data_IF_212218511095
#
_entry.id   IF_212218511095
#
_cell.length_a   1.000
_cell.length_b   1.000
_cell.length_c   1.000
_cell.angle_alpha   90.00
_cell.angle_beta   90.00
_cell.angle_gamma   90.00
#
_symmetry.space_group_name_H-M   'P 1'
#
loop_
_entity.id
_entity.type
_entity.pdbx_description
1 polymer ?
#
# COMPACT_ATOMS: atom_id res chain seq x y z
N UNK A 1 -29.09 2.02 -63.01
CA UNK A 1 -28.93 2.63 -61.49
C UNK A 1 -28.68 1.26 -60.80
N UNK A 2 -27.23 1.60 -60.00
CA UNK A 2 -26.88 0.70 -58.87
C UNK A 2 -27.41 1.62 -57.56
N UNK A 3 -28.20 0.98 -56.49
CA UNK A 3 -28.37 1.34 -55.59
C UNK A 3 -27.82 0.37 -54.40
N UNK A 4 -26.41 1.02 -54.02
CA UNK A 4 -25.83 0.70 -52.97
C UNK A 4 -26.71 0.82 -51.87
N UNK A 5 -26.79 -0.18 -50.72
CA UNK A 5 -27.04 0.38 -49.51
C UNK A 5 -25.87 0.13 -48.78
N UNK A 6 -25.46 0.82 -47.73
CA UNK A 6 -24.48 0.88 -46.99
C UNK A 6 -24.43 0.04 -45.95
N UNK A 7 -23.34 -1.14 -45.46
CA UNK A 7 -23.25 -1.46 -44.47
C UNK A 7 -23.31 -0.92 -42.94
N UNK A 8 -24.16 -0.76 -42.00
CA UNK A 8 -23.96 -0.57 -40.77
C UNK A 8 -23.22 -0.78 -39.70
N UNK A 9 -22.25 -0.31 -39.32
CA UNK A 9 -20.70 -0.70 -38.58
C UNK A 9 -21.38 -0.31 -37.18
N UNK A 10 -21.64 -0.65 -36.58
CA UNK A 10 -21.69 -1.43 -35.35
C UNK A 10 -20.45 -0.48 -34.13
N UNK A 11 -19.86 0.13 -33.95
CA UNK A 11 -19.22 0.35 -33.36
C UNK A 11 -19.50 0.22 -31.77
N UNK A 12 -18.86 -0.50 -30.94
CA UNK A 12 -18.94 -1.51 -29.83
C UNK A 12 -17.78 -0.57 -29.22
N UNK A 13 -18.46 0.64 -28.45
CA UNK A 13 -17.26 1.09 -27.38
C UNK A 13 -17.44 0.40 -26.45
N UNK A 14 -16.14 -0.10 -26.26
CA UNK A 14 -16.02 -0.93 -24.76
C UNK A 14 -15.30 0.56 -23.93
N UNK A 15 -15.98 1.22 -23.50
CA UNK A 15 -15.62 2.16 -22.06
C UNK A 15 -15.07 1.15 -20.92
N UNK A 16 -13.38 1.46 -21.22
CA UNK A 16 -12.28 1.37 -20.52
C UNK A 16 -12.82 2.06 -19.02
N UNK A 17 -12.90 1.54 -18.23
CA UNK A 17 -13.33 2.09 -16.81
C UNK A 17 -11.74 2.39 -16.05
N UNK A 18 -11.03 3.17 -16.46
CA UNK A 18 -9.98 3.56 -16.02
C UNK A 18 -10.25 3.94 -14.56
N UNK A 19 -10.29 2.76 -13.93
CA UNK A 19 -10.27 3.25 -12.18
C UNK A 19 -8.71 3.68 -11.95
N UNK A 20 -8.11 4.58 -11.48
CA UNK A 20 -7.34 5.43 -10.84
C UNK A 20 -6.70 3.79 -9.87
N UNK A 21 -5.23 3.27 -10.49
CA UNK A 21 -4.60 2.42 -9.12
C UNK A 21 -4.48 2.60 -8.48
N UNK A 22 -5.42 2.86 -6.62
CA UNK A 22 -4.80 2.15 -5.70
C UNK A 22 -5.81 1.88 -5.14
N UNK A 23 -5.87 0.33 -4.60
CA UNK A 23 -6.91 -0.19 -4.51
C UNK A 23 -7.03 -0.89 -3.00
N UNK A 24 -5.40 -0.74 -2.14
CA UNK A 24 -5.65 -0.11 -0.40
C UNK A 24 -4.50 0.54 -0.23
N UNK A 25 -4.91 1.24 1.48
CA UNK A 25 -3.77 1.70 1.96
C UNK A 25 -4.41 1.71 3.17
N UNK A 26 -3.00 1.84 3.59
CA UNK A 26 -2.91 1.89 5.17
C UNK A 26 -1.80 2.24 6.04
N UNK A 27 -2.27 3.50 7.46
CA UNK A 27 -1.61 4.45 7.66
C UNK A 27 -1.51 4.53 9.40
N UNK A 28 -0.06 4.73 9.66
CA UNK A 28 -0.09 4.50 11.44
C UNK A 28 0.49 6.16 11.60
N UNK A 29 0.10 6.89 12.43
CA UNK A 29 0.77 8.21 12.87
C UNK A 29 1.50 7.85 14.38
N UNK A 30 1.58 6.73 14.57
CA UNK A 30 1.48 6.50 15.74
C UNK A 30 1.23 7.12 17.14
N UNK A 31 0.47 8.20 16.94
CA UNK A 31 -0.76 8.80 17.90
C UNK A 31 -2.41 8.39 18.47
N UNK A 32 -2.74 9.02 19.15
CA UNK A 32 -3.93 8.34 19.23
C UNK A 32 -5.06 9.79 18.82
N UNK A 33 -4.23 10.86 18.84
CA UNK A 33 -4.92 12.07 18.26
C UNK A 33 -4.34 12.97 17.12
N UNK A 34 -5.04 13.49 16.48
CA UNK A 34 -4.61 14.28 15.29
C UNK A 34 -3.60 15.86 15.40
N UNK A 35 -3.95 15.75 16.93
CA UNK A 35 -3.09 17.12 16.95
C UNK A 35 -2.04 17.12 17.99
N UNK A 36 -1.40 15.56 17.81
CA UNK A 36 -0.35 14.92 18.61
C UNK A 36 -0.13 14.91 19.88
N UNK A 37 -1.39 15.56 20.19
CA UNK A 37 -1.41 15.33 22.08
C UNK A 37 -1.94 14.25 22.79
N UNK A 38 -2.44 13.40 21.77
CA UNK A 38 -2.68 11.69 22.45
C UNK A 38 -1.67 11.39 22.68
N UNK A 39 -1.85 9.57 23.30
CA UNK A 39 -0.99 8.76 23.57
C UNK A 39 -0.17 8.50 22.40
N UNK A 40 1.12 7.62 22.64
CA UNK A 40 1.33 7.28 22.18
C UNK A 40 0.65 5.13 21.44
N UNK A 41 0.23 5.25 20.38
CA UNK A 41 -0.19 3.81 20.35
C UNK A 41 0.54 2.94 18.76
N UNK A 42 0.22 1.79 18.80
CA UNK A 42 0.80 1.12 17.09
C UNK A 42 -0.65 0.95 16.32
N UNK A 43 -2.34 1.21 17.35
CA UNK A 43 -3.21 1.05 16.56
C UNK A 43 -3.18 1.81 14.96
N UNK A 44 -3.99 1.23 14.40
CA UNK A 44 -4.37 2.12 13.00
C UNK A 44 -4.38 3.11 12.67
N UNK A 45 -4.11 4.15 12.37
CA UNK A 45 -4.87 5.54 12.34
C UNK A 45 -5.82 5.94 11.21
N UNK A 46 -5.93 4.72 9.82
CA UNK A 46 -6.31 4.91 8.79
C UNK A 46 -6.19 3.78 8.17
N UNK A 47 -7.23 2.93 7.32
CA UNK A 47 -7.55 1.77 6.77
C UNK A 47 -8.35 2.06 5.90
N UNK A 48 -8.12 1.63 4.35
CA UNK A 48 -9.12 1.24 3.30
C UNK A 48 -8.36 0.42 2.42
N UNK A 49 -9.03 -0.68 2.06
CA UNK A 49 -8.83 -2.05 1.05
C UNK A 49 -8.03 -2.98 1.35
N UNK A 50 -7.21 -2.92 2.42
CA UNK A 50 -6.65 -3.65 3.14
C UNK A 50 -7.74 -5.02 3.92
N UNK A 51 -7.44 -6.26 4.15
CA UNK A 51 -8.17 -6.89 4.91
C UNK A 51 -8.03 -7.25 6.56
N UNK A 52 -8.77 -7.16 6.91
CA UNK A 52 -8.59 -6.32 8.59
C UNK A 52 -8.07 -7.05 9.01
N UNK A 53 -6.58 -7.35 9.69
CA UNK A 53 -5.38 -8.16 10.21
C UNK A 53 -4.00 -7.12 10.18
N UNK A 54 -3.99 -5.38 9.77
CA UNK A 54 -3.00 -5.10 9.51
C UNK A 54 -2.39 -4.54 10.76
N UNK A 55 -1.27 -5.00 10.76
CA UNK A 55 -0.55 -4.18 12.40
C UNK A 55 1.08 -4.06 12.76
N UNK A 56 1.02 -3.23 13.51
CA UNK A 56 2.73 -2.59 13.81
C UNK A 56 3.01 -3.43 14.68
N UNK A 57 4.07 -3.64 14.81
CA UNK A 57 5.31 -4.61 16.00
C UNK A 57 6.93 -3.39 16.33
N UNK A 58 7.34 -3.82 17.11
CA UNK A 58 8.66 -3.20 17.20
C UNK A 58 9.40 -4.24 18.08
N UNK A 59 10.89 -3.96 17.92
CA UNK A 59 11.88 -4.80 19.10
C UNK A 59 12.99 -3.60 19.80
N UNK A 60 13.86 -3.57 20.83
CA UNK A 60 14.57 -2.86 20.74
C UNK A 60 14.15 -1.79 22.30
N UNK A 61 15.39 -1.13 22.90
CA UNK A 61 14.93 0.19 23.92
C UNK A 61 13.86 1.41 23.76
N UNK A 62 13.25 1.13 24.16
CA UNK A 62 11.76 2.25 24.03
C UNK A 62 12.24 3.65 24.99
N UNK A 63 11.89 4.49 24.58
CA UNK A 63 11.94 5.73 25.21
C UNK A 63 10.28 6.50 24.96
N UNK A 64 9.87 6.63 25.52
CA UNK A 64 8.24 7.86 25.82
C UNK A 64 8.93 8.99 25.11
N UNK A 65 8.76 9.72 23.70
CA UNK A 65 8.84 10.73 23.53
C UNK A 65 8.38 12.32 24.25
N UNK A 66 7.77 12.23 24.95
CA UNK A 66 6.93 13.31 26.03
C UNK A 66 6.14 14.18 24.89
N UNK A 67 5.51 13.48 23.87
CA UNK A 67 4.75 14.00 22.71
C UNK A 67 5.62 14.85 21.79
N UNK A 68 7.37 14.75 21.75
CA UNK A 68 8.35 15.10 20.69
C UNK A 68 8.89 14.55 20.02
N UNK A 69 7.94 14.21 19.23
CA UNK A 69 8.59 12.90 18.42
C UNK A 69 7.70 12.66 17.08
N UNK A 70 6.63 13.26 16.68
CA UNK A 70 5.87 13.56 15.16
C UNK A 70 6.31 14.18 14.20
N UNK A 71 6.19 14.10 13.20
CA UNK A 71 6.38 14.91 11.81
C UNK A 71 4.99 14.82 11.53
N UNK A 72 4.30 16.18 10.74
CA UNK A 72 3.41 16.62 9.86
C UNK A 72 3.35 15.91 9.19
N UNK A 73 1.81 15.44 8.85
CA UNK A 73 1.49 14.62 7.33
C UNK A 73 -0.26 14.61 7.03
N UNK A 74 -0.44 14.59 5.74
CA UNK A 74 -1.63 14.45 5.33
C UNK A 74 -1.77 13.14 4.89
N UNK A 75 -2.88 12.28 5.86
CA UNK A 75 -3.02 10.93 5.31
C UNK A 75 -4.09 10.81 4.25
N UNK A 76 -3.93 9.36 3.31
CA UNK A 76 -4.89 9.36 2.33
C UNK A 76 -6.42 9.44 2.52
N UNK A 77 -6.94 9.55 3.08
CA UNK A 77 -8.15 9.66 3.84
C UNK A 77 -8.42 11.51 3.86
N UNK A 78 -7.16 12.11 3.22
CA UNK A 78 -7.26 13.23 3.41
C UNK A 78 -7.04 14.23 4.91
N UNK A 79 -6.88 13.24 6.07
CA UNK A 79 -6.68 13.71 7.52
C UNK A 79 -5.62 14.46 7.65
N UNK A 80 -5.21 15.22 8.49
CA UNK A 80 -3.96 16.20 8.84
C UNK A 80 -3.82 15.40 10.24
N UNK A 81 -2.69 15.38 10.23
CA UNK A 81 -1.93 14.92 11.70
C UNK A 81 -0.99 15.78 11.93
N UNK A 82 -1.11 16.47 13.21
CA UNK A 82 -0.53 17.43 13.63
C UNK A 82 1.18 16.74 14.01
N UNK A 83 2.45 17.23 14.03
CA UNK A 83 3.88 17.16 14.29
C UNK A 83 4.52 17.56 13.74
N UNK A 84 5.37 18.15 14.52
CA UNK A 84 6.57 19.38 14.45
C UNK A 84 8.19 18.69 13.94
N UNK A 85 8.07 17.31 14.04
CA UNK A 85 9.24 17.05 14.03
C UNK A 85 10.70 17.29 15.04
N UNK A 86 10.43 18.20 15.70
CA UNK A 86 11.30 19.18 16.87
C UNK A 86 11.21 18.56 18.43
N UNK A 87 11.25 19.86 19.29
CA UNK A 87 11.57 19.28 21.05
C UNK A 87 10.35 20.20 21.17
N UNK A 88 9.47 21.01 20.59
CA UNK A 88 8.70 21.94 20.91
C UNK A 88 6.72 22.04 20.35
N UNK A 89 6.60 20.83 19.51
CA UNK A 89 5.34 20.51 19.43
C UNK A 89 5.43 19.30 19.30
N UNK A 90 3.77 18.83 19.16
CA UNK A 90 3.06 17.49 19.85
C UNK A 90 3.32 16.43 18.83
N UNK A 91 3.27 15.10 19.33
CA UNK A 91 3.16 14.22 18.37
C UNK A 91 4.50 12.65 18.52
N UNK A 92 3.56 11.55 18.30
CA UNK A 92 4.29 10.64 18.80
C UNK A 92 4.91 10.03 17.33
N UNK A 93 5.68 8.74 17.71
CA UNK A 93 6.61 7.73 16.59
C UNK A 93 7.26 6.87 17.73
N UNK A 94 7.69 5.82 16.29
CA UNK A 94 8.59 4.42 16.86
C UNK A 94 10.10 5.28 17.41
N UNK A 95 10.96 4.81 18.04
CA UNK A 95 11.97 5.54 18.65
C UNK A 95 13.15 4.49 19.30
N UNK A 96 13.94 4.78 18.99
CA UNK A 96 15.23 4.09 18.97
C UNK A 96 16.06 5.03 19.75
N UNK A 97 16.76 5.10 21.30
CA UNK A 97 17.73 5.67 21.68
C UNK A 97 19.06 5.05 21.78
N UNK A 98 20.34 5.63 21.78
CA UNK A 98 21.76 5.47 22.32
C UNK A 98 21.85 4.10 22.75
N UNK A 99 22.55 2.95 22.46
CA UNK A 99 23.23 1.91 22.75
C UNK A 99 21.76 0.92 22.75
N UNK A 100 20.34 1.08 22.12
CA UNK A 100 19.89 0.43 21.96
C UNK A 100 20.59 -0.88 20.64
N UNK A 101 19.79 -2.11 20.96
CA UNK A 101 20.67 -3.18 20.49
C UNK A 101 19.21 -4.18 19.61
N UNK A 102 19.64 -4.78 18.61
CA UNK A 102 18.37 -5.62 18.21
C UNK A 102 17.18 -5.24 17.58
N UNK A 103 17.25 -4.39 17.39
CA UNK A 103 16.08 -3.35 16.88
C UNK A 103 15.99 -3.65 15.32
N UNK A 104 14.40 -3.83 15.62
CA UNK A 104 13.31 -3.68 14.19
C UNK A 104 12.28 -3.27 14.02
N UNK A 105 11.03 -2.60 13.25
CA UNK A 105 10.03 -2.78 13.71
C UNK A 105 9.42 -3.80 12.18
N UNK A 106 8.31 -4.14 12.57
CA UNK A 106 7.54 -5.04 11.53
C UNK A 106 6.30 -4.55 11.31
N UNK A 107 5.80 -4.60 10.25
CA UNK A 107 4.39 -4.66 9.40
C UNK A 107 3.99 -5.96 8.85
N UNK A 108 2.29 -6.63 9.47
CA UNK A 108 2.47 -7.43 9.06
C UNK A 108 0.74 -7.16 7.64
N UNK A 109 0.26 -7.07 6.88
CA UNK A 109 -0.63 -6.83 5.54
C UNK A 109 -1.07 -8.68 5.33
N UNK A 110 -2.28 -8.36 4.92
CA UNK A 110 -2.96 -9.32 4.61
C UNK A 110 -3.11 -8.70 2.90
N UNK A 111 -2.84 -8.91 2.07
CA UNK A 111 -2.62 -8.66 0.84
C UNK A 111 -3.71 -9.35 -0.17
N UNK A 112 -4.37 -10.07 -0.07
CA UNK A 112 -5.37 -10.78 -0.79
C UNK A 112 -6.21 -10.16 -1.83
N UNK A 113 -6.06 -10.19 -3.32
CA UNK A 113 -6.44 -9.36 -4.33
C UNK A 113 -5.55 -8.15 -4.31
N UNK A 114 -4.72 -8.36 -3.83
CA UNK A 114 -3.77 -7.21 -4.10
C UNK A 114 -2.17 -7.23 -4.61
N UNK A 115 -2.08 -6.38 -5.21
CA UNK A 115 -0.72 -6.46 -5.71
C UNK A 115 0.62 -5.20 -5.79
N UNK A 116 1.46 -5.04 -6.26
CA UNK A 116 2.30 -3.61 -6.54
C UNK A 116 2.51 -2.63 -5.05
N UNK A 117 2.84 -3.53 -3.95
CA UNK A 117 2.71 -2.72 -2.45
C UNK A 117 4.01 -1.51 -2.29
N UNK A 118 3.46 -0.65 -2.23
CA UNK A 118 4.66 0.66 -2.15
C UNK A 118 4.67 1.44 -0.75
N UNK A 119 5.74 1.84 -0.09
CA UNK A 119 5.98 2.15 1.04
C UNK A 119 6.53 3.79 1.31
N UNK A 120 5.79 4.19 2.29
CA UNK A 120 6.42 5.70 2.31
C UNK A 120 6.18 6.09 3.93
N UNK A 121 7.64 6.19 4.54
CA UNK A 121 7.72 6.71 5.87
C UNK A 121 8.34 7.95 6.63
N UNK A 122 8.14 8.45 7.77
CA UNK A 122 9.29 9.79 7.59
C UNK A 122 10.00 8.80 8.44
N UNK A 123 11.23 9.23 9.05
CA UNK A 123 12.78 9.66 9.17
C UNK A 123 13.41 9.80 9.63
N UNK A 124 13.67 9.95 11.23
CA UNK A 124 15.08 11.25 12.14
C UNK A 124 15.80 10.60 12.42
N UNK A 125 16.78 10.79 11.84
CA UNK A 125 18.04 10.04 12.74
C UNK A 125 19.19 11.09 12.56
N UNK A 126 19.60 11.42 14.66
CA UNK A 126 19.73 12.60 14.89
C UNK A 126 20.85 12.09 15.83
N UNK A 127 22.00 12.98 16.13
CA UNK A 127 22.66 12.86 17.52
C UNK A 127 24.25 12.77 16.86
N UNK A 128 25.18 12.15 17.53
CA UNK A 128 26.69 12.67 17.53
C UNK A 128 27.40 11.31 16.12
N UNK A 129 26.46 10.67 15.92
CA UNK A 129 27.20 9.44 15.01
C UNK A 129 25.32 9.01 14.25
N UNK A 130 24.63 9.41 13.63
CA UNK A 130 23.34 8.88 13.22
C UNK A 130 23.38 7.98 12.64
N UNK A 131 22.71 6.89 12.83
CA UNK A 131 22.57 5.87 11.45
C UNK A 131 21.93 6.90 10.05
N UNK A 132 23.09 6.12 8.69
CA UNK A 132 22.23 6.75 7.44
C UNK A 132 21.39 5.54 6.49
N UNK A 133 20.77 4.68 7.14
CA UNK A 133 20.62 3.55 6.74
C UNK A 133 19.93 2.62 7.53
N UNK A 134 19.05 1.77 7.03
CA UNK A 134 18.31 0.53 8.00
C UNK A 134 19.20 -0.51 7.18
N UNK A 135 19.54 -1.49 8.33
CA UNK A 135 20.47 -3.01 8.08
C UNK A 135 19.52 -4.22 7.29
N UNK A 136 18.60 -4.08 6.94
CA UNK A 136 18.13 -5.05 6.16
C UNK A 136 16.70 -4.27 5.83
N UNK A 137 15.91 -5.03 4.72
CA UNK A 137 14.64 -5.20 4.81
C UNK A 137 14.25 -6.46 4.50
N UNK A 138 13.57 -6.85 4.89
CA UNK A 138 12.99 -8.68 4.49
C UNK A 138 11.25 -8.51 4.99
N UNK A 139 10.68 -9.76 4.21
CA UNK A 139 9.48 -10.11 4.36
C UNK A 139 9.34 -11.41 4.45
N UNK A 140 7.92 -12.10 5.26
CA UNK A 140 8.14 -13.70 5.19
C UNK A 140 6.21 -13.75 4.97
N UNK A 141 6.04 -14.60 4.46
CA UNK A 141 4.41 -15.48 4.30
C UNK A 141 4.55 -16.39 5.13
N UNK A 142 3.34 -15.93 5.91
CA UNK A 142 2.46 -16.93 6.81
C UNK A 142 3.28 -17.89 7.76
N UNK A 143 4.06 -16.87 7.94
CA UNK A 143 5.30 -17.17 9.65
C UNK A 143 6.51 -18.26 8.91
N UNK A 144 6.48 -17.89 7.51
CA UNK A 144 8.05 -18.33 6.83
C UNK A 144 9.15 -17.90 7.61
N UNK A 145 10.34 -18.64 7.21
CA UNK A 145 11.51 -18.06 7.28
C UNK A 145 11.47 -16.44 6.11
N UNK A 146 12.57 -15.54 6.96
CA UNK A 146 12.20 -14.05 6.44
C UNK A 146 12.99 -14.27 4.90
N UNK A 147 13.01 -13.51 4.29
CA UNK A 147 13.42 -13.20 2.79
C UNK A 147 13.92 -11.99 2.72
N UNK A 148 15.25 -11.45 2.75
CA UNK A 148 15.65 -10.21 2.04
C UNK A 148 15.32 -9.77 0.99
N UNK A 149 15.08 -8.54 0.78
CA UNK A 149 14.62 -7.53 -0.19
C UNK A 149 15.87 -6.67 -0.58
N UNK A 150 16.62 -6.82 -1.79
CA UNK A 150 18.18 -6.51 -1.86
C UNK A 150 18.15 -5.26 -3.00
N UNK A 151 16.43 -5.09 -3.54
CA UNK A 151 16.48 -3.91 -4.84
C UNK A 151 15.73 -2.95 -4.55
N UNK A 152 16.01 -2.76 -2.88
CA UNK A 152 15.37 -0.98 -1.82
C UNK A 152 16.93 -0.22 -1.78
N UNK A 153 16.90 1.06 -2.23
CA UNK A 153 17.73 1.84 -1.24
C UNK A 153 17.23 1.86 0.06
N UNK A 154 18.02 1.27 1.05
CA UNK A 154 17.79 1.75 2.31
C UNK A 154 18.13 2.77 3.09
N UNK A 155 19.22 3.70 2.69
CA UNK A 155 19.50 4.81 3.26
C UNK A 155 18.56 6.23 3.10
N UNK A 156 19.01 7.00 4.08
CA UNK A 156 17.62 7.96 4.35
C UNK A 156 18.71 9.11 4.65
N UNK A 157 18.46 10.69 4.92
CA UNK A 157 18.74 11.61 5.62
C UNK A 157 18.89 11.51 6.96
N UNK A 158 20.27 12.16 7.27
CA UNK A 158 20.48 12.44 8.71
C UNK A 158 20.06 14.10 8.95
N UNK A 159 19.81 13.97 10.21
CA UNK A 159 19.42 15.56 10.89
C UNK A 159 18.69 15.17 11.87
N UNK A 160 18.21 16.77 12.41
CA UNK A 160 17.15 16.91 13.37
C UNK A 160 16.11 17.18 13.02
N UNK A 161 15.54 16.81 11.50
CA UNK A 161 14.04 17.15 10.82
C UNK A 161 14.19 15.65 10.30
N UNK A 162 12.94 15.35 10.65
CA UNK A 162 12.47 14.10 9.89
C UNK A 162 12.72 14.04 7.82
N UNK A 163 13.00 13.37 7.65
CA UNK A 163 13.00 13.16 5.51
C UNK A 163 12.40 11.72 6.06
N UNK A 164 11.65 11.86 4.35
CA UNK A 164 10.92 10.62 3.81
C UNK A 164 12.24 9.69 3.78
N UNK A 165 11.89 8.58 3.46
CA UNK A 165 12.12 6.99 2.98
C UNK A 165 10.64 6.84 2.59
N UNK A 166 11.13 5.76 1.46
CA UNK A 166 10.08 5.30 0.78
C UNK A 166 10.49 4.16 -0.07
N UNK A 167 9.75 3.05 -0.33
CA UNK A 167 10.42 2.14 -1.33
C UNK A 167 9.07 1.50 -2.25
N UNK A 168 9.32 0.94 -3.67
CA UNK A 168 8.81 -0.14 -4.45
C UNK A 168 8.54 -1.08 -4.66
N UNK A 169 8.38 -2.04 -3.87
CA UNK A 169 7.99 -3.33 -4.13
C UNK A 169 7.44 -3.92 -5.41
N UNK A 170 6.89 -3.67 -5.76
CA UNK A 170 6.11 -3.99 -7.11
C UNK A 170 6.68 -5.22 -7.63
N UNK A 171 8.45 -5.34 -7.83
CA UNK A 171 9.05 -6.62 -8.65
C UNK A 171 8.94 -7.69 -7.09
N UNK A 172 8.61 -7.45 -6.34
CA UNK A 172 8.52 -8.50 -5.34
C UNK A 172 7.25 -9.70 -5.33
N UNK A 173 7.01 -10.25 -6.78
CA UNK A 173 5.76 -10.31 -7.09
C UNK A 173 5.68 -11.79 -5.51
N UNK A 174 6.31 -12.29 -4.80
CA UNK A 174 6.03 -13.16 -3.81
C UNK A 174 5.09 -13.06 -2.72
N UNK A 175 4.65 -11.58 -2.41
CA UNK A 175 4.41 -10.74 -1.72
C UNK A 175 2.85 -10.04 -2.44
N UNK A 176 2.67 -10.66 -3.17
CA UNK A 176 1.17 -10.29 -3.77
C UNK A 176 0.23 -11.51 -3.22
N UNK A 177 -1.17 -10.95 -3.55
CA UNK A 177 -2.10 -12.15 -3.23
C UNK A 177 -1.81 -13.11 -1.96
N UNK A 178 -1.58 -12.28 -0.88
CA UNK A 178 -1.13 -13.80 0.55
C UNK A 178 -1.66 -13.49 1.89
N UNK A 179 -2.24 -13.85 2.05
CA UNK A 179 -3.03 -13.94 3.28
C UNK A 179 -3.04 -12.73 4.46
N UNK A 180 -1.06 -13.34 4.66
CA UNK A 180 -0.33 -12.67 5.34
C UNK A 180 1.25 -12.82 5.48
N UNK A 181 1.77 -11.25 4.76
CA UNK A 181 2.84 -10.68 4.72
C UNK A 181 3.25 -10.12 6.08
N UNK A 182 4.76 -10.30 6.57
CA UNK A 182 5.55 -9.49 7.40
C UNK A 182 6.17 -8.84 6.56
N UNK A 183 6.42 -7.52 6.94
CA UNK A 183 7.58 -6.86 6.46
C UNK A 183 8.62 -6.89 7.44
N UNK A 184 9.81 -6.74 7.56
CA UNK A 184 10.37 -6.49 8.62
C UNK A 184 11.79 -5.18 8.35
N UNK A 185 11.98 -3.98 8.66
CA UNK A 185 13.11 -3.17 8.64
C UNK A 185 13.96 -3.40 9.88
N UNK A 186 14.78 -4.21 9.76
CA UNK A 186 16.16 -4.41 10.87
C UNK A 186 17.20 -2.96 10.72
N UNK A 187 17.39 -2.97 12.27
CA UNK A 187 18.06 -1.61 12.55
C UNK A 187 19.50 -2.08 13.14
N UNK A 188 20.55 -1.44 12.81
CA UNK A 188 21.82 -1.76 13.79
C UNK A 188 21.85 -0.94 14.76
N UNK A 189 23.08 -2.02 15.46
CA UNK A 189 22.59 -1.13 17.02
C UNK A 189 22.74 0.75 17.05
N UNK A 190 22.13 1.21 17.59
CA UNK A 190 22.25 2.96 18.11
C UNK A 190 23.35 3.34 18.43
N UNK A 191 24.12 4.28 18.19
CA UNK A 191 25.58 4.70 18.60
C UNK A 191 24.98 5.46 20.05
N UNK A 192 25.63 5.35 21.24
CA UNK A 192 25.65 5.69 22.88
C UNK A 192 25.29 7.69 22.79
N UNK A 193 25.01 8.10 21.41
CA UNK A 193 24.48 9.43 21.41
C UNK A 193 23.92 10.09 20.07
N UNK A 194 23.44 8.65 19.69
CA UNK A 194 21.98 9.34 18.40
C UNK A 194 21.00 8.36 19.15
N UNK A 195 20.05 8.82 18.29
CA UNK A 195 18.53 8.67 17.66
C UNK A 195 17.99 8.02 16.70
N UNK A 196 17.17 7.27 16.52
CA UNK A 196 16.66 6.52 15.56
C UNK A 196 15.22 6.66 15.34
N UNK A 197 14.20 7.84 14.80
CA UNK A 197 12.32 7.43 14.82
C UNK A 197 11.86 7.65 13.38
N UNK A 198 10.67 6.61 13.97
CA UNK A 198 10.21 6.22 12.54
C UNK A 198 8.70 6.99 12.82
N UNK A 199 8.27 7.68 11.97
CA UNK A 199 6.85 8.26 11.58
C UNK A 199 6.11 7.64 10.54
N UNK A 200 4.64 8.31 10.41
CA UNK A 200 4.18 8.42 9.24
C UNK A 200 3.79 7.63 8.57
N UNK A 201 4.31 5.87 8.82
CA UNK A 201 4.44 5.35 8.27
C UNK A 201 2.86 4.72 7.13
N UNK A 202 3.10 4.87 5.88
CA UNK A 202 1.81 4.55 5.03
C UNK A 202 2.22 3.33 4.18
N UNK A 203 1.70 2.47 3.81
CA UNK A 203 1.75 1.59 2.39
C UNK A 203 0.22 1.39 2.02
N UNK A 204 0.47 1.21 0.38
CA UNK A 204 -0.14 1.50 -0.27
C UNK A 204 -0.19 0.13 -1.08
N UNK A 205 -1.57 -0.65 -1.83
CA UNK A 205 -1.32 -1.25 -2.83
C UNK A 205 -2.11 -1.36 -3.85
N UNK A 206 -2.13 -1.99 -5.36
CA UNK A 206 -2.86 -1.88 -6.26
C UNK A 206 -3.81 -3.11 -6.30
N UNK A 207 -4.96 -2.91 -6.89
CA UNK A 207 -6.05 -4.14 -6.66
C UNK A 207 -5.02 -5.21 -8.18
N UNK A 208 -5.21 -6.61 -7.64
CA UNK A 208 -4.90 -7.22 -8.94
C UNK A 208 -6.43 -7.60 -9.43
N UNK A 209 -6.29 -7.01 -11.02
CA UNK A 209 -7.56 -6.78 -11.93
C UNK A 209 -8.47 -8.15 -11.96
N UNK A 210 -9.61 -8.19 -11.61
CA UNK A 210 -10.45 -9.33 -11.92
C UNK A 210 -10.27 -10.11 -13.93
N UNK A 211 -9.86 -11.44 -13.59
CA UNK A 211 -9.76 -11.78 -14.95
C UNK A 211 -11.21 -11.45 -15.50
N UNK A 212 -11.07 -10.66 -17.43
CA UNK A 212 -12.18 -10.67 -17.78
C UNK A 212 -13.36 -11.84 -17.86
N UNK A 213 -13.48 -13.01 -17.19
CA UNK A 213 -14.47 -13.99 -17.57
C UNK A 213 -15.78 -13.30 -17.23
N UNK A 214 -16.24 -12.49 -16.44
CA UNK A 214 -17.39 -11.66 -16.49
C UNK A 214 -18.05 -11.26 -17.92
N UNK A 215 -16.91 -10.17 -18.60
CA UNK A 215 -17.40 -9.81 -19.48
C UNK A 215 -17.22 -10.20 -20.82
N UNK A 216 -16.68 -11.97 -20.56
CA UNK A 216 -16.67 -12.72 -21.93
C UNK A 216 -18.12 -13.93 -21.92
N UNK A 217 -18.18 -13.94 -20.27
CA UNK A 217 -20.03 -14.84 -20.37
C UNK A 217 -20.72 -14.04 -21.28
N UNK A 218 -21.00 -12.38 -20.37
CA UNK A 218 -22.11 -11.65 -20.76
C UNK A 218 -21.80 -11.04 -22.25
N UNK A 219 -20.75 -10.82 -23.02
CA UNK A 219 -20.42 -10.76 -24.25
C UNK A 219 -21.30 -12.04 -24.97
N UNK A 220 -20.41 -13.39 -24.44
CA UNK A 220 -21.21 -14.57 -25.28
C UNK A 220 -22.23 -14.77 -25.71
N UNK A 221 -22.97 -14.45 -23.91
CA UNK A 221 -24.44 -14.44 -23.87
C UNK A 221 -25.18 -13.67 -24.53
N UNK A 222 -25.23 -12.27 -25.44
CA UNK A 222 -25.79 -11.45 -26.04
C UNK A 222 -25.10 -12.20 -27.46
N UNK A 223 -24.32 -12.28 -27.67
CA UNK A 223 -23.65 -12.66 -28.90
C UNK A 223 -24.66 -13.99 -29.38
N UNK A 224 -24.59 -14.79 -28.54
CA UNK A 224 -25.37 -16.31 -28.82
C UNK A 224 -27.65 -15.71 -28.58
N UNK A 225 -27.80 -14.46 -28.06
CA UNK A 225 -29.15 -14.75 -28.41
C UNK A 225 -29.55 -13.58 -29.96
N UNK A 226 -28.64 -12.95 -29.60
CA UNK A 226 -28.51 -12.14 -31.40
C UNK A 226 -28.31 -12.92 -32.77
N UNK A 227 -27.58 -14.05 -32.38
CA UNK A 227 -27.87 -14.92 -33.42
C UNK A 227 -29.05 -16.30 -33.16
N UNK A 228 -29.37 -16.25 -32.33
CA UNK A 228 -31.22 -17.49 -32.22
C UNK A 228 -31.85 -16.05 -32.76
N UNK A 229 -32.24 -14.81 -32.51
CA UNK A 229 -33.15 -14.19 -33.09
C UNK A 229 -33.31 -13.91 -34.52
N UNK A 230 -31.68 -13.55 -35.05
CA UNK A 230 -31.56 -13.66 -36.15
C UNK A 230 -32.24 -14.84 -37.20
N UNK A 231 -31.89 -16.03 -36.87
CA UNK A 231 -32.15 -17.45 -37.50
C UNK A 231 -34.06 -17.34 -37.01
N UNK A 232 -34.49 -17.36 -35.58
CA UNK A 232 -35.91 -17.28 -35.88
C UNK A 232 -36.61 -16.17 -37.12
N UNK A 233 -36.12 -15.18 -37.41
CA UNK A 233 -36.26 -13.92 -38.16
C UNK A 233 -36.17 -15.11 -39.65
N UNK A 234 -35.30 -15.18 -39.61
CA UNK A 234 -35.02 -16.22 -41.30
C UNK A 234 -35.52 -17.13 -41.83
N UNK A 235 -36.46 -17.78 -40.51
CA UNK A 235 -37.48 -19.34 -40.61
C UNK A 235 -38.91 -18.44 -40.61
N UNK A 236 -39.05 -17.73 -40.59
CA UNK A 236 -40.50 -16.84 -40.50
C UNK A 236 -40.89 -16.37 -42.10
N UNK A 237 -39.61 -16.07 -42.82
CA UNK A 237 -40.09 -15.14 -44.14
C UNK A 237 -40.02 -16.03 -45.15
N UNK A 238 -39.90 -17.49 -44.91
CA UNK A 238 -39.68 -18.41 -46.23
C UNK A 238 -41.04 -18.17 -46.89
N UNK A 239 -41.12 -18.48 -48.00
CA UNK A 239 -42.15 -18.07 -48.92
C UNK A 239 -42.81 -19.67 -49.15
N UNK A 240 -43.92 -19.94 -48.92
CA UNK A 240 -44.77 -21.04 -49.36
C UNK A 240 -44.67 -21.44 -50.94
N UNK A 241 -44.13 -21.89 -50.91
CA UNK A 241 -44.23 -22.50 -52.76
C UNK A 241 -45.50 -23.23 -52.81
N UNK A 242 -46.30 -22.04 -53.77
CA UNK A 242 -47.37 -23.24 -54.18
C UNK A 242 -47.04 -23.39 -56.14
#
# INVERSE_FOLDING_TARGET
>A
MKKRTSPILAAILACGLSGTANAAAVFWSFDTQTDGLGSYATAISAIDGFASASSVTRTGTVQATNHLGGAAFTDFEDTFWAGSGGTVSPGHSLTWNGNSINNSFSVTLNTTGLESINIRLDVRSAGTSPLSAFSSLTYAIGGSEAVTIDTVDLTFATGSSFGEWSADLSSIVAINNQSSVTLTWNIATIPGGASLRVDNLQITAAAIPEPATLASVLGGAVALAVLCTKRRRASANAPVRS
#
